data_IF_888056507884
#
_entry.id   IF_888056507884
#
_cell.length_a   1.000
_cell.length_b   1.000
_cell.length_c   1.000
_cell.angle_alpha   90.00
_cell.angle_beta   90.00
_cell.angle_gamma   90.00
#
_symmetry.space_group_name_H-M   'P 1'
#
loop_
_entity.id
_entity.type
_entity.pdbx_description
1 polymer ?
#
# COMPACT_ATOMS: atom_id res chain seq x y z
N UNK A 1 -1.42 -17.71 22.00
CA UNK A 1 -2.93 -17.62 21.85
C UNK A 1 -2.43 -17.41 19.59
N UNK A 2 -3.28 -17.90 18.96
CA UNK A 2 -2.86 -17.83 17.46
C UNK A 2 -3.45 -16.21 17.34
N UNK A 3 -2.68 -15.44 16.98
CA UNK A 3 -2.97 -14.31 16.73
C UNK A 3 -4.30 -14.18 15.11
N UNK A 4 -4.83 -14.66 15.11
CA UNK A 4 -5.94 -14.33 14.15
C UNK A 4 -5.53 -13.55 12.76
N UNK A 5 -4.93 -13.53 12.02
CA UNK A 5 -4.75 -12.59 11.10
C UNK A 5 -5.91 -11.81 10.49
N UNK A 6 -5.83 -10.59 10.56
CA UNK A 6 -7.17 -10.17 10.20
C UNK A 6 -7.50 -10.03 7.93
N UNK A 7 -8.59 -10.97 8.27
CA UNK A 7 -8.44 -11.58 6.35
C UNK A 7 -8.45 -9.89 6.01
N UNK A 8 -8.23 -10.05 4.50
CA UNK A 8 -7.80 -9.13 3.52
C UNK A 8 -8.98 -8.54 2.72
N UNK A 9 -9.65 -9.28 2.36
CA UNK A 9 -10.96 -9.20 1.32
C UNK A 9 -11.71 -8.39 2.64
N UNK A 10 -11.76 -9.19 4.01
CA UNK A 10 -12.67 -8.02 5.08
C UNK A 10 -12.02 -6.32 5.05
N UNK A 11 -10.98 -6.60 4.93
CA UNK A 11 -10.30 -5.23 5.00
C UNK A 11 -10.59 -4.05 4.27
N UNK A 12 -10.03 -5.00 2.87
CA UNK A 12 -10.60 -4.38 1.17
C UNK A 12 -11.98 -3.94 1.32
N UNK A 13 -12.93 -4.58 1.88
CA UNK A 13 -14.53 -4.39 1.41
C UNK A 13 -14.62 -3.25 2.49
N UNK A 14 -14.13 -2.69 4.04
CA UNK A 14 -13.95 -1.81 4.30
C UNK A 14 -13.37 -0.08 3.73
N UNK A 15 -12.39 -0.53 2.59
CA UNK A 15 -11.91 0.75 2.31
C UNK A 15 -12.37 1.13 1.24
N UNK A 16 -12.83 0.11 0.74
CA UNK A 16 -13.85 0.08 -0.68
C UNK A 16 -15.37 0.91 -0.36
N UNK A 17 -15.86 0.71 0.56
CA UNK A 17 -16.95 1.11 1.52
C UNK A 17 -16.75 2.83 1.68
N UNK A 18 -15.61 3.12 2.24
CA UNK A 18 -15.26 4.43 2.94
C UNK A 18 -14.63 5.12 1.53
N UNK A 19 -14.07 4.54 0.61
CA UNK A 19 -13.77 5.16 -0.58
C UNK A 19 -14.79 5.72 -1.23
N UNK A 20 -16.08 4.79 -1.63
CA UNK A 20 -17.12 4.96 -2.58
C UNK A 20 -17.93 6.05 -1.95
N UNK A 21 -17.69 6.31 -0.79
CA UNK A 21 -18.28 7.28 0.16
C UNK A 21 -17.65 8.67 0.34
N UNK A 22 -16.68 8.91 0.73
CA UNK A 22 -15.51 9.56 0.73
C UNK A 22 -14.86 10.41 -0.45
N UNK A 23 -14.18 9.17 -1.16
CA UNK A 23 -13.05 9.48 -2.44
C UNK A 23 -13.37 8.65 -4.01
N UNK A 24 -14.62 8.86 -4.31
CA UNK A 24 -15.07 7.86 -5.34
C UNK A 24 -13.86 8.14 -6.64
N UNK A 25 -13.20 9.20 -6.98
CA UNK A 25 -12.30 9.12 -7.86
C UNK A 25 -11.03 8.16 -7.63
N UNK A 26 -10.42 7.75 -6.45
CA UNK A 26 -9.80 6.91 -6.07
C UNK A 26 -10.61 5.76 -6.12
N UNK A 27 -11.79 5.45 -5.79
CA UNK A 27 -12.34 4.29 -5.83
C UNK A 27 -11.89 3.74 -7.29
N UNK A 28 -12.64 5.11 -7.97
CA UNK A 28 -12.71 4.25 -9.44
C UNK A 28 -11.37 4.19 -10.46
N UNK A 29 -10.19 4.44 -9.43
CA UNK A 29 -8.50 3.94 -9.94
C UNK A 29 -8.55 2.57 -9.56
N UNK A 30 -8.82 2.03 -8.80
CA UNK A 30 -8.81 0.86 -7.81
C UNK A 30 -9.34 -0.04 -9.38
N UNK A 31 -8.12 -1.20 -9.59
CA UNK A 31 -8.39 -1.81 -11.15
C UNK A 31 -9.17 -2.77 -10.43
N UNK A 32 -9.98 -3.71 -11.41
CA UNK A 32 -10.69 -5.16 -11.03
C UNK A 32 -9.95 -6.02 -10.58
N UNK A 33 -10.64 -6.93 -10.08
CA UNK A 33 -10.06 -8.42 -9.92
C UNK A 33 -8.98 -8.81 -10.66
N UNK A 34 -7.44 -9.53 -10.47
CA UNK A 34 -6.63 -10.07 -11.08
C UNK A 34 -6.93 -11.41 -11.85
N UNK A 35 -6.59 -11.53 -13.03
CA UNK A 35 -7.02 -12.13 -14.04
C UNK A 35 -6.62 -13.47 -12.94
N UNK A 36 -6.80 -15.21 -13.01
CA UNK A 36 -6.06 -15.91 -12.27
C UNK A 36 -5.39 -16.50 -13.04
N UNK A 37 -5.57 -16.41 -14.66
CA UNK A 37 -4.59 -16.98 -15.13
C UNK A 37 -3.13 -15.92 -15.53
N UNK A 38 -3.26 -14.93 -15.33
CA UNK A 38 -2.59 -13.89 -15.22
C UNK A 38 -1.50 -14.09 -14.32
N UNK A 39 -1.93 -14.42 -12.75
CA UNK A 39 -1.84 -14.53 -11.51
C UNK A 39 -0.45 -15.94 -11.54
N UNK A 40 -1.32 -16.84 -12.06
CA UNK A 40 -0.59 -18.24 -12.68
C UNK A 40 0.63 -18.17 -13.61
N UNK A 41 0.63 -17.60 -13.87
CA UNK A 41 1.76 -16.91 -15.13
C UNK A 41 3.02 -16.31 -14.70
N UNK A 42 2.40 -15.15 -13.44
CA UNK A 42 3.39 -14.27 -12.52
C UNK A 42 4.37 -15.51 -11.90
N UNK A 43 3.09 -16.40 -11.07
CA UNK A 43 3.86 -17.41 -10.51
C UNK A 43 5.08 -18.23 -10.85
N UNK A 44 4.52 -18.30 -12.16
CA UNK A 44 5.96 -19.49 -13.00
C UNK A 44 6.85 -18.57 -13.47
N UNK A 45 6.73 -17.01 -13.89
CA UNK A 45 7.64 -16.82 -14.31
C UNK A 45 8.53 -16.43 -13.27
N UNK A 46 8.33 -15.95 -12.09
CA UNK A 46 8.70 -15.41 -11.21
C UNK A 46 9.71 -16.89 -10.36
N UNK A 47 8.63 -17.77 -10.60
CA UNK A 47 9.92 -19.16 -10.29
C UNK A 47 9.11 -19.06 -8.48
N UNK A 48 8.10 -18.17 -8.06
CA UNK A 48 8.22 -18.27 -6.76
C UNK A 48 6.45 -18.16 -6.81
N UNK A 49 5.98 -18.79 -5.45
CA UNK A 49 4.58 -18.83 -4.98
C UNK A 49 3.76 -17.73 -4.19
N UNK A 50 3.15 -17.12 -5.02
CA UNK A 50 2.53 -15.75 -3.95
C UNK A 50 1.79 -15.84 -2.67
N UNK A 51 2.14 -15.37 -1.65
CA UNK A 51 1.64 -15.75 -0.27
C UNK A 51 0.04 -15.37 -0.47
N UNK A 52 -0.84 -16.39 0.58
CA UNK A 52 -1.99 -16.03 0.35
C UNK A 52 -2.98 -14.46 0.48
N UNK A 53 -2.13 -13.46 1.39
CA UNK A 53 -2.95 -12.70 1.37
C UNK A 53 -2.84 -11.70 0.16
N UNK A 54 -1.76 -11.91 -0.77
CA UNK A 54 -1.37 -11.54 -1.97
C UNK A 54 -2.16 -11.79 -3.12
N UNK A 55 -2.50 -13.19 -2.93
CA UNK A 55 -3.45 -13.42 -3.77
C UNK A 55 -4.81 -12.98 -3.12
N UNK A 56 -5.56 -12.88 -2.37
CA UNK A 56 -6.21 -12.55 -1.81
C UNK A 56 -6.61 -11.16 -2.05
N UNK A 57 -5.64 -10.22 -1.82
CA UNK A 57 -5.46 -8.60 -2.28
C UNK A 57 -5.64 -8.59 -3.80
N UNK A 58 -5.09 -9.45 -4.45
CA UNK A 58 -5.16 -9.43 -5.93
C UNK A 58 -6.35 -9.77 -7.16
N UNK A 59 -7.13 -10.85 -6.04
CA UNK A 59 -9.02 -11.31 -6.25
C UNK A 59 -9.29 -10.21 -6.38
N UNK A 60 -9.32 -9.47 -5.34
CA UNK A 60 -9.95 -7.74 -4.68
C UNK A 60 -9.61 -6.84 -5.89
N UNK A 61 -8.43 -6.20 -6.16
CA UNK A 61 -8.15 -5.16 -7.21
C UNK A 61 -6.73 -5.53 -7.49
N UNK A 62 -6.66 -5.70 -8.85
CA UNK A 62 -5.03 -5.92 -9.17
C UNK A 62 -4.38 -4.76 -9.75
N UNK A 63 -4.17 -3.87 -8.31
CA UNK A 63 -3.41 -2.87 -8.52
C UNK A 63 -4.27 -1.87 -8.64
N UNK A 64 -3.60 -0.24 -9.35
CA UNK A 64 -4.17 0.62 -10.17
C UNK A 64 -4.44 0.65 -11.64
N UNK A 65 -5.46 1.22 -12.22
CA UNK A 65 -5.74 1.87 -13.50
C UNK A 65 -5.37 2.97 -13.70
N UNK A 66 -4.49 3.50 -14.79
CA UNK A 66 -3.78 4.34 -15.36
C UNK A 66 -2.46 5.40 -15.01
N UNK A 67 -2.32 6.22 -14.80
CA UNK A 67 -0.92 6.98 -14.29
C UNK A 67 -1.13 6.96 -12.93
N UNK A 68 0.14 6.41 -11.81
CA UNK A 68 0.21 6.58 -11.24
C UNK A 68 1.13 8.01 -10.43
N UNK A 69 0.22 8.83 -9.97
CA UNK A 69 0.70 10.03 -9.32
C UNK A 69 0.76 9.71 -7.54
N UNK A 70 1.03 10.40 -6.91
CA UNK A 70 1.19 10.34 -5.81
C UNK A 70 -0.32 10.37 -4.69
N UNK A 71 -0.78 10.14 -5.79
CA UNK A 71 -2.79 10.18 -5.17
C UNK A 71 -2.95 8.70 -5.39
N UNK A 72 -3.30 8.39 -3.87
CA UNK A 72 -4.21 6.60 -4.52
C UNK A 72 -4.48 6.27 -2.80
N UNK A 73 -4.83 5.25 -2.76
CA UNK A 73 -6.11 4.82 -1.90
C UNK A 73 -5.14 4.03 -0.41
N UNK A 74 -3.79 4.14 -0.63
CA UNK A 74 -3.22 3.01 0.34
C UNK A 74 -2.06 3.71 0.59
N UNK A 75 -1.55 3.58 1.61
CA UNK A 75 -0.24 4.63 2.43
C UNK A 75 0.79 4.46 1.56
N UNK A 76 1.68 5.76 1.36
CA UNK A 76 2.91 5.45 1.00
C UNK A 76 2.84 5.10 -0.99
N UNK A 77 2.83 3.68 -1.16
CA UNK A 77 3.43 3.66 -2.69
C UNK A 77 2.09 2.80 -3.26
N UNK A 78 1.72 3.13 -4.45
CA UNK A 78 0.37 2.60 -5.20
C UNK A 78 0.74 1.30 -5.19
N UNK A 79 -0.53 0.27 -5.23
CA UNK A 79 -0.34 -1.04 -5.92
C UNK A 79 -0.21 -1.33 -6.67
N UNK A 80 0.69 -2.36 -7.43
CA UNK A 80 0.98 -2.76 -8.17
C UNK A 80 0.52 -3.64 -9.48
N UNK A 81 -0.48 -3.73 -10.67
CA UNK A 81 -0.75 -5.20 -11.07
C UNK A 81 0.27 -6.12 -10.93
N UNK A 82 -0.71 -7.27 -11.81
CA UNK A 82 0.13 -8.37 -11.49
C UNK A 82 1.41 -8.47 -12.43
N UNK A 83 1.12 -7.37 -14.07
CA UNK A 83 2.10 -7.52 -14.64
C UNK A 83 3.14 -6.26 -14.25
N UNK A 84 3.10 -5.42 -13.61
CA UNK A 84 3.84 -4.21 -13.03
C UNK A 84 4.67 -5.37 -12.01
N UNK A 85 4.19 -6.17 -11.10
CA UNK A 85 4.91 -6.64 -10.24
C UNK A 85 5.81 -7.42 -10.35
N UNK A 86 5.72 -8.26 -12.03
CA UNK A 86 6.63 -9.19 -12.77
C UNK A 86 7.76 -8.45 -13.02
N UNK A 87 7.25 -7.41 -13.96
CA UNK A 87 8.26 -6.27 -14.46
C UNK A 87 9.06 -5.95 -13.59
N UNK A 88 8.73 -5.04 -12.57
CA UNK A 88 9.35 -4.58 -11.85
C UNK A 88 10.74 -5.79 -10.69
N UNK A 89 10.06 -6.90 -10.61
CA UNK A 89 10.67 -8.14 -10.33
C UNK A 89 11.74 -8.48 -10.84
N UNK A 90 11.78 -8.85 -12.64
CA UNK A 90 12.47 -8.71 -13.48
C UNK A 90 13.55 -7.65 -13.71
N UNK A 91 13.23 -6.27 -13.51
CA UNK A 91 14.05 -5.48 -13.70
C UNK A 91 15.61 -5.21 -12.53
N UNK A 92 14.73 -6.21 -11.41
CA UNK A 92 15.26 -5.60 -10.03
C UNK A 92 16.32 -7.27 -10.45
N UNK A 93 16.17 -8.10 -10.67
CA UNK A 93 17.00 -9.58 -11.07
C UNK A 93 18.12 -9.11 -12.29
N UNK A 94 17.62 -8.29 -13.30
CA UNK A 94 18.49 -7.91 -14.21
C UNK A 94 19.67 -6.89 -13.37
N UNK A 95 19.15 -6.07 -12.82
CA UNK A 95 20.60 -5.07 -11.69
C UNK A 95 20.81 -6.05 -11.06
N UNK A 96 20.64 -6.76 -10.10
CA UNK A 96 21.57 -7.75 -9.55
C UNK A 96 22.32 -8.52 -10.24
N UNK A 97 21.84 -9.02 -11.60
CA UNK A 97 22.69 -9.64 -12.47
C UNK A 97 24.38 -9.19 -12.97
N UNK A 98 23.52 -7.75 -13.14
CA UNK A 98 24.46 -6.59 -13.95
C UNK A 98 25.45 -6.21 -12.67
N UNK A 99 25.11 -6.12 -11.57
CA UNK A 99 26.11 -5.52 -10.20
C UNK A 99 26.94 -6.67 -9.82
N UNK A 100 26.69 -7.96 -10.14
CA UNK A 100 27.36 -9.17 -9.78
C UNK A 100 28.45 -9.45 -11.05
N UNK A 101 28.15 -9.27 -12.15
CA UNK A 101 29.02 -8.74 -13.31
C UNK A 101 30.30 -7.97 -13.26
N UNK A 102 29.87 -6.82 -12.28
CA UNK A 102 30.97 -5.76 -12.34
C UNK A 102 32.18 -5.59 -11.05
N UNK A 103 31.71 -6.63 -10.11
CA UNK A 103 32.19 -6.63 -8.60
C UNK A 103 33.02 -7.62 -8.29
N UNK A 104 34.11 -7.64 -8.38
CA UNK A 104 34.78 -8.73 -7.32
C UNK A 104 34.18 -8.60 -5.94
N UNK A 105 34.02 -9.33 -5.56
CA UNK A 105 33.51 -9.79 -4.40
C UNK A 105 34.29 -9.13 -3.11
N UNK A 106 33.60 -8.82 -1.90
CA UNK A 106 34.42 -7.89 -1.07
C UNK A 106 33.50 -7.79 0.00
N UNK A 107 32.63 -7.25 -0.23
CA UNK A 107 31.90 -6.47 1.32
C UNK A 107 30.76 -7.55 1.49
N UNK A 108 30.49 -8.07 2.93
CA UNK A 108 29.25 -8.79 3.74
C UNK A 108 28.22 -8.08 3.61
N UNK A 109 27.66 -7.06 2.90
CA UNK A 109 26.82 -6.09 2.99
C UNK A 109 25.35 -6.57 2.79
N UNK A 110 24.74 -6.90 3.58
CA UNK A 110 22.92 -7.47 3.33
C UNK A 110 22.39 -7.32 1.40
N UNK A 111 22.23 -7.67 1.06
CA UNK A 111 22.02 -7.74 -0.22
C UNK A 111 20.78 -6.71 -0.28
N UNK A 112 20.79 -5.72 -1.66
CA UNK A 112 20.25 -4.23 -1.75
C UNK A 112 18.67 -5.02 -2.30
N UNK A 113 18.77 -6.49 -2.60
CA UNK A 113 17.60 -6.73 -3.29
C UNK A 113 17.28 -8.44 -2.98
N UNK A 114 16.58 -9.34 -2.70
CA UNK A 114 16.49 -10.76 -3.02
C UNK A 114 15.53 -11.02 -3.76
N UNK A 115 15.74 -12.11 -4.35
CA UNK A 115 14.96 -13.22 -5.52
C UNK A 115 13.53 -13.48 -5.03
N UNK A 116 13.31 -13.93 -3.81
CA UNK A 116 11.90 -13.85 -2.86
C UNK A 116 11.65 -12.53 -2.04
N UNK A 117 11.98 -11.96 -2.93
CA UNK A 117 11.07 -10.75 -2.11
C UNK A 117 10.21 -10.00 -3.50
N UNK A 118 8.58 -9.74 -3.22
CA UNK A 118 7.78 -9.61 -3.78
C UNK A 118 7.17 -8.40 -4.18
N UNK A 119 7.43 -7.23 -5.24
CA UNK A 119 7.32 -5.99 -5.36
C UNK A 119 5.89 -5.91 -4.82
N UNK A 120 5.04 -5.25 -4.00
CA UNK A 120 3.29 -5.22 -4.82
C UNK A 120 3.02 -3.54 -4.42
N UNK A 121 3.85 -2.73 -4.09
CA UNK A 121 3.86 -1.40 -4.54
C UNK A 121 4.67 -0.55 -4.86
N UNK A 122 4.95 0.61 -5.27
CA UNK A 122 6.27 0.91 -5.72
C UNK A 122 5.90 2.60 -5.75
N UNK A 123 6.83 3.60 -5.48
CA UNK A 123 6.38 5.04 -5.90
C UNK A 123 8.21 5.12 -5.72
N UNK A 124 8.74 5.83 -7.24
CA UNK A 124 10.07 6.97 -7.08
C UNK A 124 11.13 6.34 -7.17
N UNK A 125 10.75 4.37 -7.59
CA UNK A 125 12.28 3.70 -7.21
C UNK A 125 12.06 3.05 -5.96
N UNK A 126 11.71 3.39 -5.06
CA UNK A 126 11.39 2.51 -3.50
C UNK A 126 9.56 1.85 -4.02
N UNK A 127 10.09 0.48 -3.87
CA UNK A 127 9.11 -0.77 -3.72
C UNK A 127 8.90 -1.00 -2.23
N UNK A 128 7.29 -1.29 -1.83
CA UNK A 128 6.78 -1.83 -0.75
C UNK A 128 6.87 -3.56 -0.78
N UNK A 129 7.36 -4.36 -0.37
CA UNK A 129 7.53 -5.79 -1.02
C UNK A 129 7.29 -6.54 0.66
N UNK A 130 6.33 -7.66 0.03
CA UNK A 130 6.26 -9.11 0.78
C UNK A 130 7.54 -10.20 0.97
N UNK A 131 7.79 -10.83 1.84
CA UNK A 131 9.08 -11.33 1.97
C UNK A 131 8.46 -12.99 1.76
N UNK A 132 8.77 -13.33 0.24
CA UNK A 132 8.56 -15.01 0.13
C UNK A 132 9.29 -16.13 0.46
N UNK A 133 10.43 -15.17 1.73
CA UNK A 133 11.50 -16.27 2.29
C UNK A 133 10.63 -17.44 2.94
N UNK A 134 10.70 -18.93 3.24
CA UNK A 134 10.29 -19.27 4.13
C UNK A 134 11.40 -19.23 5.64
N UNK A 135 10.44 -18.83 6.23
CA UNK A 135 10.90 -18.74 7.71
C UNK A 135 10.23 -17.81 8.96
N UNK A 136 10.80 -17.10 9.88
CA UNK A 136 10.15 -15.91 10.40
C UNK A 136 9.76 -14.86 9.77
N UNK A 137 10.14 -14.58 8.78
CA UNK A 137 9.52 -13.44 8.38
C UNK A 137 8.74 -13.57 6.79
N UNK A 138 8.38 -14.77 6.64
CA UNK A 138 7.11 -15.09 5.44
C UNK A 138 6.22 -14.57 6.06
N UNK A 139 5.79 -13.43 4.71
CA UNK A 139 4.90 -12.46 4.65
C UNK A 139 5.02 -11.65 5.14
N UNK A 140 5.97 -11.03 5.72
CA UNK A 140 6.12 -9.41 6.37
C UNK A 140 5.92 -8.96 5.48
N UNK A 141 5.60 -7.35 5.28
CA UNK A 141 5.40 -6.20 4.20
C UNK A 141 6.64 -5.19 4.88
N UNK A 142 7.13 -4.94 4.19
CA UNK A 142 8.24 -3.71 4.48
C UNK A 142 8.49 -3.04 3.42
N UNK A 143 9.56 -2.14 3.05
CA UNK A 143 10.20 -1.08 2.41
C UNK A 143 11.29 -1.28 2.04
N UNK A 144 11.81 -1.86 0.89
CA UNK A 144 12.76 -1.80 -0.15
C UNK A 144 13.23 -0.03 -0.50
N UNK A 145 13.96 0.66 0.23
CA UNK A 145 14.25 2.11 -0.31
C UNK A 145 15.49 1.64 -1.81
N UNK A 146 15.30 2.94 -2.37
CA UNK A 146 16.49 2.25 -3.46
C UNK A 146 17.41 3.06 -3.25
N UNK A 147 18.22 3.49 -2.34
CA UNK A 147 19.28 4.18 -1.92
C UNK A 147 19.89 3.31 -0.21
N UNK A 148 19.06 2.65 -0.23
CA UNK A 148 19.32 1.41 1.25
C UNK A 148 19.07 0.20 0.74
N UNK A 149 20.38 -0.66 1.59
CA UNK A 149 20.10 -1.96 1.68
C UNK A 149 18.81 -2.96 2.59
N UNK A 150 18.21 -3.73 2.28
CA UNK A 150 17.33 -4.59 2.90
C UNK A 150 15.96 -4.34 2.93
N UNK A 151 15.35 -4.89 3.42
CA UNK A 151 13.54 -4.51 4.08
C UNK A 151 13.42 -3.60 5.57
N UNK A 152 13.08 -2.65 5.23
CA UNK A 152 12.84 -1.39 6.23
C UNK A 152 11.32 -1.33 6.37
N UNK A 153 11.06 -0.47 7.68
CA UNK A 153 9.71 -0.51 8.00
C UNK A 153 8.26 -1.28 7.89
N UNK A 154 9.20 -2.44 8.38
CA UNK A 154 8.82 -3.42 8.40
C UNK A 154 7.66 -4.41 9.96
N UNK A 155 6.69 -2.97 10.12
CA UNK A 155 5.78 -3.02 11.05
C UNK A 155 4.71 -4.25 10.87
N UNK A 156 4.66 -4.58 9.70
CA UNK A 156 3.52 -5.47 9.33
C UNK A 156 3.94 -7.07 9.16
N UNK A 157 3.67 -7.86 10.24
CA UNK A 157 3.97 -9.49 9.80
C UNK A 157 3.36 -9.54 8.59
N UNK A 158 2.34 -9.27 8.12
CA UNK A 158 1.10 -9.71 7.51
C UNK A 158 0.36 -8.81 6.12
N UNK A 159 0.06 -9.09 4.87
CA UNK A 159 -0.65 -7.64 4.38
C UNK A 159 -1.97 -7.78 4.99
N UNK A 160 -2.22 -9.01 5.22
CA UNK A 160 -3.81 -8.58 6.04
C UNK A 160 -3.87 -7.85 6.72
N UNK A 161 -2.79 -7.54 7.84
CA UNK A 161 -2.71 -6.66 9.50
C UNK A 161 -2.38 -5.21 8.43
N UNK A 162 -1.75 -5.23 7.36
CA UNK A 162 -1.16 -3.61 7.11
C UNK A 162 -2.49 -3.10 6.60
N UNK A 163 -3.75 -3.61 6.06
CA UNK A 163 -4.85 -3.64 5.01
C UNK A 163 -5.67 -2.76 6.44
N UNK A 164 -5.92 -4.40 7.39
CA UNK A 164 -6.93 -3.48 8.26
C UNK A 164 -6.35 -2.44 9.40
N UNK A 165 -4.89 -1.94 9.66
CA UNK A 165 -4.93 -0.71 10.16
C UNK A 165 -5.26 0.74 9.13
N UNK A 166 -4.67 0.50 7.68
CA UNK A 166 -5.33 1.07 6.72
C UNK A 166 -6.94 1.50 6.81
N UNK A 167 -7.53 0.25 6.82
CA UNK A 167 -9.17 0.50 7.19
C UNK A 167 -9.69 0.94 8.21
N UNK A 168 -8.63 0.75 9.80
CA UNK A 168 -8.99 1.14 11.08
C UNK A 168 -8.60 2.41 10.93
N UNK A 169 -7.81 3.20 10.05
CA UNK A 169 -7.45 4.66 10.26
C UNK A 169 -8.44 5.85 9.18
N UNK A 170 -8.75 4.85 8.33
CA UNK A 170 -9.92 5.45 7.31
C UNK A 170 -11.34 5.51 8.37
N UNK A 171 -11.48 4.49 9.11
CA UNK A 171 -12.71 4.27 9.35
C UNK A 171 -12.82 5.30 10.97
N UNK A 172 -12.05 5.55 11.57
CA UNK A 172 -11.81 6.11 13.39
C UNK A 172 -10.66 7.03 12.85
N UNK A 173 -9.71 7.52 12.09
CA UNK A 173 -8.73 8.36 12.43
C UNK A 173 -7.91 7.86 13.27
N UNK A 174 -6.77 8.49 12.85
CA UNK A 174 -5.08 8.32 13.57
C UNK A 174 -4.17 8.33 12.55
N UNK A 175 -3.43 7.45 12.32
CA UNK A 175 -1.91 7.52 11.40
C UNK A 175 -1.48 5.91 11.30
N UNK A 176 -0.56 5.90 10.01
CA UNK A 176 -0.42 4.69 10.13
C UNK A 176 1.17 4.69 9.79
N UNK A 177 1.89 4.56 10.23
CA UNK A 177 3.35 5.14 10.65
C UNK A 177 3.43 6.38 10.74
N UNK A 178 3.84 7.11 10.08
CA UNK A 178 3.93 8.80 9.47
C UNK A 178 2.60 9.72 9.10
N UNK A 179 2.00 8.86 8.18
CA UNK A 179 1.08 8.90 7.27
C UNK A 179 -0.33 9.21 7.81
N UNK A 180 -0.93 10.11 7.49
CA UNK A 180 -2.34 10.74 7.95
C UNK A 180 -3.55 10.88 6.47
N UNK A 181 -4.68 10.30 6.81
CA UNK A 181 -5.49 10.00 5.46
C UNK A 181 -5.98 11.67 5.15
N UNK A 182 -6.02 12.30 3.75
CA UNK A 182 -6.03 13.61 3.36
C UNK A 182 -7.18 13.92 2.16
N UNK A 183 -8.13 14.45 1.88
CA UNK A 183 -9.21 14.36 0.56
C UNK A 183 -8.29 15.81 -0.20
N UNK A 184 -8.08 15.87 -1.55
CA UNK A 184 -7.85 17.07 -2.58
C UNK A 184 -8.57 17.63 -2.62
N UNK A 185 -8.60 18.99 -3.15
CA UNK A 185 -10.23 19.46 -3.69
C UNK A 185 -11.04 18.63 -4.60
N UNK A 186 -10.58 18.02 -5.64
CA UNK A 186 -10.93 16.91 -6.26
C UNK A 186 -11.45 15.76 -5.87
N UNK A 187 -11.40 15.37 -4.51
CA UNK A 187 -12.25 14.66 -3.61
C UNK A 187 -11.10 12.97 -3.92
N UNK A 188 -9.61 13.31 -4.10
CA UNK A 188 -9.23 12.03 -4.01
C UNK A 188 -8.75 11.64 -2.68
N UNK A 189 -8.11 10.43 -2.41
CA UNK A 189 -7.58 10.13 -1.43
C UNK A 189 -6.20 10.50 -1.26
N UNK A 190 -5.10 11.24 -0.50
CA UNK A 190 -3.50 10.85 -0.64
C UNK A 190 -3.43 11.01 0.96
N UNK A 191 -2.28 10.62 1.35
CA UNK A 191 -1.65 9.83 2.61
C UNK A 191 -0.50 11.11 2.63
N UNK A 192 -0.29 11.72 3.39
CA UNK A 192 0.91 12.36 3.73
C UNK A 192 1.04 12.73 5.38
N UNK A 193 2.51 13.29 5.64
CA UNK A 193 2.92 13.74 7.09
C UNK A 193 1.14 14.40 8.05
N UNK A 194 1.60 14.43 9.11
CA UNK A 194 0.77 15.33 9.80
C UNK A 194 1.29 16.34 9.49
N UNK A 195 -0.43 17.74 9.51
CA UNK A 195 -0.67 18.62 9.60
C UNK A 195 0.01 19.22 8.17
N UNK A 196 0.20 18.47 7.09
CA UNK A 196 0.60 18.79 5.20
C UNK A 196 -0.77 19.38 4.99
N UNK A 197 -1.12 20.55 4.14
CA UNK A 197 -1.67 21.42 4.18
C UNK A 197 -2.04 21.42 2.47
N UNK A 198 -1.14 21.50 1.71
CA UNK A 198 -1.36 21.18 0.40
C UNK A 198 -0.13 20.40 -0.64
N UNK A 199 -0.67 18.98 -1.54
CA UNK A 199 0.10 18.92 -2.38
C UNK A 199 0.49 19.82 -3.52
N UNK A 200 1.76 20.18 -3.59
CA UNK A 200 1.67 21.47 -4.42
C UNK A 200 1.20 22.56 -3.77
N UNK A 201 0.18 22.57 -5.11
CA UNK A 201 -0.80 23.66 -4.96
C UNK A 201 -2.21 23.25 -4.83
N UNK A 202 -2.49 21.66 -4.87
CA UNK A 202 -3.53 21.63 -4.56
C UNK A 202 -4.18 21.65 -3.18
N UNK A 203 -4.87 22.31 -2.22
CA UNK A 203 -5.02 22.11 -1.15
C UNK A 203 -5.66 20.73 -0.76
N UNK A 204 -5.22 20.31 1.19
CA UNK A 204 -5.31 19.58 1.35
C UNK A 204 -6.61 19.11 2.81
N UNK A 205 -7.35 18.51 2.71
CA UNK A 205 -8.65 18.69 3.87
C UNK A 205 -8.21 17.42 4.62
N UNK A 206 -8.12 17.25 5.80
CA UNK A 206 -8.21 15.70 6.74
C UNK A 206 -9.02 14.82 6.27
N UNK A 207 -9.25 13.85 5.86
CA UNK A 207 -10.46 12.62 5.85
C UNK A 207 -11.10 12.90 7.06
N UNK A 208 -12.52 12.43 6.31
CA UNK A 208 -13.39 12.22 7.22
C UNK A 208 -13.75 11.20 7.97
N UNK A 209 -13.74 11.09 8.95
CA UNK A 209 -13.92 9.06 9.62
C UNK A 209 -15.54 8.79 10.08
N UNK A 210 -15.95 7.73 10.06
CA UNK A 210 -17.05 7.47 9.78
C UNK A 210 -18.20 7.23 11.10
N UNK A 211 -17.10 8.22 12.17
CA UNK A 211 -18.02 8.36 13.40
C UNK A 211 -18.65 10.49 13.74
N UNK A 212 -17.78 10.94 12.40
CA UNK A 212 -18.57 12.51 12.89
C UNK A 212 -19.14 12.48 11.99
N UNK A 213 -20.40 12.06 12.70
CA UNK A 213 -21.88 13.26 12.11
C UNK A 213 -21.53 14.87 12.04
N UNK A 214 -22.04 15.43 11.78
CA UNK A 214 -22.15 16.76 11.56
C UNK A 214 -22.32 17.10 13.08
N UNK A 215 -21.48 18.30 14.22
CA UNK A 215 -21.57 19.18 14.86
C UNK A 215 -22.35 19.99 14.61
N UNK A 216 -23.61 19.43 14.50
CA UNK A 216 -24.72 20.84 14.87
C UNK A 216 -24.42 22.15 15.99
N UNK A 217 -23.83 23.41 15.39
CA UNK A 217 -23.14 23.79 16.68
C UNK A 217 -24.82 24.19 17.14
N UNK A 218 -24.30 24.13 18.91
CA UNK A 218 -25.31 24.91 19.40
C UNK A 218 -24.89 25.99 19.52
N UNK A 219 -25.93 27.20 18.43
CA UNK A 219 -25.88 28.92 18.71
C UNK A 219 -26.47 28.94 20.41
N UNK A 220 -26.13 29.81 20.43
CA UNK A 220 -26.30 30.60 21.90
C UNK A 220 -27.97 30.65 21.73
N UNK A 221 -28.34 30.62 22.62
CA UNK A 221 -30.05 31.26 23.17
C UNK A 221 -30.07 32.52 23.16
N UNK A 222 -31.21 33.09 22.61
CA UNK A 222 -31.50 34.66 22.73
C UNK A 222 -31.82 34.62 24.29
N UNK A 223 -30.75 35.39 24.81
CA UNK A 223 -31.77 36.61 26.17
C UNK A 223 -33.14 37.40 26.05
N UNK A 224 -33.84 37.15 26.18
CA UNK A 224 -35.28 37.79 26.16
C UNK A 224 -35.45 38.69 27.62
N UNK A 225 -35.56 39.51 27.22
CA UNK A 225 -35.85 40.70 28.31
C UNK A 225 -35.74 40.83 29.49
#
# INVERSE_FOLDING_TARGET
MPHTTPSVRASWNRIDAWLRTHAPESYARLAPPADPDQVAWAEQEMGLRFPPDLLESLACHNGLTGATGTVGPLPGKPPLTVEQIVARWRGRMELLTFMAAREHAGDDEAPDWHAQWIPWAESDGDAQVIDARDGATQGWVGTVFHDDAGIQDADWSSLGSYLHDVAEVLEHGGKLGRSVPYLTDGGELHWDLEGTTALGRTPLTPAPTTGTGPTTGSGPAPDTD
#
